data_IF_575836663249
#
_entry.id   IF_575836663249
#
_cell.length_a   1.000
_cell.length_b   1.000
_cell.length_c   1.000
_cell.angle_alpha   90.00
_cell.angle_beta   90.00
_cell.angle_gamma   90.00
#
_symmetry.space_group_name_H-M   'P 1'
#
loop_
_entity.id
_entity.type
_entity.pdbx_description
1 polymer ?
#
# COMPACT_ATOMS: atom_id res chain seq x y z
N UNK A 1 38.64 -23.12 43.68
CA UNK A 1 38.29 -21.99 43.52
C UNK A 1 36.50 -21.75 43.33
N UNK A 2 35.69 -21.63 44.44
CA UNK A 2 34.77 -21.49 44.18
C UNK A 2 34.18 -19.76 44.05
N UNK A 3 33.41 -19.48 42.81
CA UNK A 3 33.28 -18.23 42.71
C UNK A 3 31.71 -18.01 42.96
N UNK A 4 30.74 -17.42 43.86
CA UNK A 4 29.71 -17.33 44.20
C UNK A 4 29.31 -16.24 44.04
N UNK A 5 28.92 -15.55 42.70
CA UNK A 5 28.50 -14.27 42.83
C UNK A 5 26.92 -14.06 43.00
N UNK A 6 26.55 -13.51 43.97
CA UNK A 6 25.49 -13.04 44.51
C UNK A 6 24.92 -11.78 43.81
N UNK A 7 23.55 -12.07 42.97
CA UNK A 7 22.81 -11.45 41.90
C UNK A 7 21.67 -10.65 43.30
N UNK A 8 21.87 -9.06 43.45
CA UNK A 8 21.22 -8.47 43.67
C UNK A 8 20.34 -8.32 42.85
N UNK A 9 19.22 -8.43 43.30
CA UNK A 9 17.40 -8.17 43.03
C UNK A 9 17.05 -6.86 43.34
N UNK A 10 17.18 -5.59 42.38
CA UNK A 10 15.90 -4.93 42.94
C UNK A 10 14.78 -4.57 43.23
N UNK A 11 14.38 -5.19 44.90
CA UNK A 11 12.93 -5.07 44.97
C UNK A 11 12.40 -3.32 44.63
N UNK A 12 11.85 -2.70 43.82
CA UNK A 12 10.73 -1.86 44.05
C UNK A 12 9.33 -1.93 44.59
N UNK A 13 9.95 -1.29 46.06
CA UNK A 13 8.48 -1.31 46.72
C UNK A 13 7.75 -0.29 46.14
N UNK A 14 6.50 -0.77 45.93
CA UNK A 14 5.11 -0.10 45.80
C UNK A 14 4.44 0.51 47.39
N UNK A 15 4.82 1.56 47.73
CA UNK A 15 3.68 2.05 48.89
C UNK A 15 2.79 3.16 48.29
N UNK A 16 2.00 3.06 48.23
CA UNK A 16 0.32 3.80 47.84
C UNK A 16 0.84 4.76 49.17
N UNK A 17 -0.40 5.92 48.87
CA UNK A 17 -1.73 6.46 49.98
C UNK A 17 -2.80 6.77 48.46
N UNK A 18 -4.18 6.29 48.79
CA UNK A 18 -5.33 6.62 47.95
C UNK A 18 -5.80 7.94 48.49
N UNK A 19 -6.05 9.04 48.04
CA UNK A 19 -7.31 10.25 48.77
C UNK A 19 -8.13 10.21 47.49
N UNK A 20 -9.21 9.24 47.85
CA UNK A 20 -10.80 9.92 47.81
C UNK A 20 -11.37 11.04 47.79
N UNK A 21 -11.32 11.96 46.57
CA UNK A 21 -12.36 13.48 47.12
C UNK A 21 -13.23 13.41 45.73
N UNK A 22 -14.03 12.94 45.91
CA UNK A 22 -15.57 12.93 45.03
C UNK A 22 -15.76 14.63 45.61
N UNK A 23 -16.01 15.21 44.64
CA UNK A 23 -16.51 16.50 44.59
C UNK A 23 -17.70 16.47 43.37
N UNK A 24 -19.33 16.25 43.77
CA UNK A 24 -20.13 16.39 43.18
C UNK A 24 -20.08 17.60 42.50
N UNK A 25 -20.54 17.55 40.96
CA UNK A 25 -20.94 18.70 40.23
C UNK A 25 -22.00 19.31 40.76
N UNK A 26 -22.47 20.49 41.04
CA UNK A 26 -23.32 21.22 41.58
C UNK A 26 -23.85 21.89 39.68
N UNK A 27 -25.14 20.95 39.73
CA UNK A 27 -25.85 21.21 38.89
C UNK A 27 -26.43 23.08 39.19
N UNK A 28 -25.86 24.05 38.60
CA UNK A 28 -26.95 24.96 38.41
C UNK A 28 -27.45 25.39 37.56
N UNK A 29 -28.72 25.05 37.53
CA UNK A 29 -29.69 26.00 36.69
C UNK A 29 -29.57 27.50 36.53
N UNK A 30 -29.29 27.72 35.36
CA UNK A 30 -29.15 29.41 35.24
C UNK A 30 -30.55 29.47 34.75
N UNK A 31 -31.42 30.26 35.18
CA UNK A 31 -32.53 31.16 35.12
C UNK A 31 -32.03 32.25 33.96
N UNK A 32 -32.56 32.10 32.86
CA UNK A 32 -32.49 33.35 32.09
C UNK A 32 -33.48 34.51 32.49
N UNK A 33 -32.70 36.13 32.77
CA UNK A 33 -33.90 36.97 33.25
C UNK A 33 -34.17 37.53 32.28
N UNK A 34 -35.51 37.53 31.83
CA UNK A 34 -36.10 38.68 30.83
C UNK A 34 -35.85 39.98 30.79
N UNK A 35 -35.05 40.33 29.81
CA UNK A 35 -34.75 41.91 29.39
C UNK A 35 -35.88 43.10 28.86
N UNK A 36 -36.30 43.68 29.79
CA UNK A 36 -37.46 44.62 29.47
C UNK A 36 -36.34 45.63 28.27
N UNK A 37 -37.24 45.55 27.42
CA UNK A 37 -37.12 46.79 26.37
C UNK A 37 -37.28 48.28 26.85
N UNK A 38 -36.47 49.41 27.31
CA UNK A 38 -36.56 50.85 27.45
C UNK A 38 -36.17 51.31 25.90
N UNK A 39 -37.32 52.35 25.54
CA UNK A 39 -37.44 52.69 24.33
C UNK A 39 -36.67 53.84 24.37
N UNK A 40 -36.01 54.85 23.56
CA UNK A 40 -35.48 56.28 23.51
C UNK A 40 -36.33 56.30 22.05
N UNK A 41 -37.07 57.31 22.68
CA UNK A 41 -37.36 58.74 21.61
C UNK A 41 -36.55 59.19 20.81
N UNK A 42 -36.59 59.48 19.67
CA UNK A 42 -36.21 60.32 18.65
C UNK A 42 -36.78 61.56 17.93
N UNK A 43 -36.90 62.53 17.68
CA UNK A 43 -38.12 63.13 16.85
C UNK A 43 -37.41 62.95 15.21
N UNK A 44 -38.74 63.61 14.20
CA UNK A 44 -38.66 63.37 12.84
C UNK A 44 -37.68 63.93 12.02
N UNK A 45 -37.48 64.02 11.21
CA UNK A 45 -37.01 64.73 9.75
C UNK A 45 -36.42 63.73 8.67
N UNK A 46 -37.23 63.67 7.73
CA UNK A 46 -36.95 63.60 6.33
C UNK A 46 -36.30 62.30 5.77
N UNK A 47 -37.20 62.00 4.52
CA UNK A 47 -36.90 60.97 3.44
C UNK A 47 -37.29 59.44 3.47
N UNK A 48 -37.77 58.78 2.95
CA UNK A 48 -38.48 57.47 2.98
C UNK A 48 -37.42 56.44 2.41
N UNK A 49 -37.43 55.43 3.42
CA UNK A 49 -37.86 53.82 3.04
C UNK A 49 -38.17 53.03 4.11
N UNK A 50 -38.89 52.24 3.67
CA UNK A 50 -39.73 51.20 4.39
C UNK A 50 -39.01 50.81 5.37
N UNK A 51 -39.27 50.04 6.91
CA UNK A 51 -38.65 49.55 7.71
C UNK A 51 -38.44 47.81 6.79
N UNK A 52 -37.37 47.37 6.98
CA UNK A 52 -37.53 46.03 6.50
C UNK A 52 -37.88 45.40 7.95
N UNK A 53 -38.14 44.43 7.81
CA UNK A 53 -38.85 43.33 9.40
C UNK A 53 -37.71 42.53 9.44
N UNK A 54 -37.39 42.79 10.57
CA UNK A 54 -35.97 41.98 11.11
C UNK A 54 -36.46 40.47 10.85
N UNK A 55 -35.78 40.13 10.25
CA UNK A 55 -35.84 39.35 9.84
C UNK A 55 -34.49 38.08 10.51
N UNK A 56 -35.33 37.02 11.75
CA UNK A 56 -34.88 36.05 12.63
C UNK A 56 -33.59 35.50 12.06
N UNK A 57 -32.54 35.45 13.54
CA UNK A 57 -31.05 35.35 13.29
C UNK A 57 -31.23 33.65 12.60
N UNK A 58 -30.99 33.84 11.34
CA UNK A 58 -30.81 32.35 10.10
C UNK A 58 -29.86 31.98 11.29
N UNK A 59 -30.14 31.28 12.31
CA UNK A 59 -29.14 29.49 12.52
C UNK A 59 -28.56 29.48 11.22
N UNK A 60 -26.72 30.25 11.54
CA UNK A 60 -26.16 29.08 9.85
C UNK A 60 -26.11 27.76 10.43
N UNK A 61 -26.75 27.08 10.21
CA UNK A 61 -26.15 25.83 9.66
C UNK A 61 -25.39 26.06 8.23
N UNK A 62 -23.94 25.68 8.67
CA UNK A 62 -23.65 25.12 7.65
C UNK A 62 -24.27 25.02 6.43
N UNK A 63 -24.44 25.26 5.04
CA UNK A 63 -24.04 24.27 4.42
C UNK A 63 -23.83 23.02 4.53
N UNK A 64 -24.12 21.85 4.41
CA UNK A 64 -23.12 20.71 4.58
C UNK A 64 -22.81 20.75 3.28
N UNK A 65 -21.38 21.43 2.88
CA UNK A 65 -20.64 20.65 1.92
C UNK A 65 -21.08 19.89 1.17
N UNK A 66 -20.74 20.10 -0.06
CA UNK A 66 -21.71 19.03 -0.92
C UNK A 66 -20.16 17.85 -0.87
N UNK A 67 -20.65 17.03 -0.10
CA UNK A 67 -19.60 15.88 -0.21
C UNK A 67 -19.20 15.36 -1.27
N UNK A 68 -17.98 16.07 -1.80
CA UNK A 68 -17.47 16.19 -3.11
C UNK A 68 -17.21 14.57 -3.16
N UNK A 69 -17.05 13.91 -4.35
CA UNK A 69 -17.84 12.89 -5.27
C UNK A 69 -16.27 11.76 -4.91
N UNK A 70 -15.68 11.20 -3.96
CA UNK A 70 -15.11 9.69 -3.96
C UNK A 70 -16.40 8.90 -3.65
N UNK A 71 -17.20 8.96 -4.73
CA UNK A 71 -18.17 8.33 -5.38
C UNK A 71 -19.15 7.58 -4.54
N UNK A 72 -20.56 7.10 -4.50
CA UNK A 72 -21.24 6.13 -3.98
C UNK A 72 -20.86 4.80 -4.14
N UNK A 73 -19.73 4.06 -3.82
CA UNK A 73 -19.13 3.19 -4.00
C UNK A 73 -20.42 1.78 -3.88
N UNK A 74 -20.53 1.36 -4.50
CA UNK A 74 -21.10 -0.13 -5.30
C UNK A 74 -20.32 -1.19 -3.81
N UNK A 75 -21.11 -1.74 -2.90
CA UNK A 75 -20.61 -3.10 -2.15
C UNK A 75 -20.21 -3.92 -3.11
N UNK A 76 -19.44 -4.50 -2.49
CA UNK A 76 -18.59 -6.03 -2.87
C UNK A 76 -20.04 -6.67 -3.32
N UNK A 77 -19.93 -7.73 -5.14
CA UNK A 77 -21.34 -7.93 -5.33
C UNK A 77 -21.06 -9.85 -3.93
N UNK A 78 -21.77 -10.05 -4.15
CA UNK A 78 -22.13 -11.26 -3.17
C UNK A 78 -21.16 -12.79 -3.81
N UNK A 79 -20.30 -13.12 -3.32
CA UNK A 79 -19.60 -13.78 -4.05
C UNK A 79 -18.23 -14.09 -5.07
N UNK A 80 -18.19 -12.49 -4.75
CA UNK A 80 -17.12 -11.98 -5.98
C UNK A 80 -15.77 -12.48 -4.87
N UNK A 81 -15.74 -12.84 -4.12
CA UNK A 81 -14.62 -13.23 -3.16
C UNK A 81 -14.29 -14.83 -3.68
N UNK A 82 -15.38 -15.95 -3.79
CA UNK A 82 -14.86 -16.95 -3.96
C UNK A 82 -14.44 -17.32 -5.44
N UNK A 83 -13.94 -16.66 -6.22
CA UNK A 83 -13.29 -16.45 -7.30
C UNK A 83 -11.94 -16.19 -7.66
N UNK A 84 -11.38 -16.61 -8.40
CA UNK A 84 -9.64 -15.99 -8.37
C UNK A 84 -9.74 -14.73 -8.62
N UNK A 85 -9.11 -13.55 -7.52
CA UNK A 85 -8.94 -12.32 -7.83
C UNK A 85 -8.03 -11.99 -8.95
N UNK A 86 -7.18 -12.75 -9.85
CA UNK A 86 -7.07 -12.42 -11.50
C UNK A 86 -7.74 -13.23 -12.30
N UNK A 87 -7.87 -12.32 -13.70
CA UNK A 87 -8.19 -12.27 -14.81
C UNK A 87 -9.59 -11.40 -15.12
N UNK A 88 -11.25 -11.85 -15.06
CA UNK A 88 -12.14 -10.85 -15.42
C UNK A 88 -12.67 -11.33 -14.53
N UNK A 89 -13.66 -10.15 -14.30
CA UNK A 89 -14.46 -10.35 -12.79
C UNK A 89 -14.60 -9.51 -11.96
N UNK A 90 -15.87 -9.25 -11.41
CA UNK A 90 -16.28 -7.90 -9.93
C UNK A 90 -15.09 -7.88 -9.29
N UNK A 91 -14.65 -8.28 -8.37
CA UNK A 91 -13.44 -8.69 -7.80
C UNK A 91 -11.69 -8.95 -8.32
N UNK A 92 -11.43 -8.39 -9.93
CA UNK A 92 -10.36 -8.56 -10.36
C UNK A 92 -9.65 -7.35 -10.15
N UNK A 93 -8.36 -7.89 -9.75
CA UNK A 93 -7.19 -6.85 -9.97
C UNK A 93 -6.36 -7.06 -11.07
N UNK A 94 -5.98 -5.83 -11.40
CA UNK A 94 -5.18 -6.04 -12.45
C UNK A 94 -3.56 -6.39 -12.01
N UNK A 95 -2.49 -7.15 -12.84
CA UNK A 95 -1.74 -7.71 -12.54
C UNK A 95 -0.60 -6.63 -11.90
N UNK A 96 -0.23 -5.91 -12.65
CA UNK A 96 0.75 -5.14 -12.25
C UNK A 96 0.40 -4.09 -11.09
N UNK A 97 -0.70 -3.58 -10.69
CA UNK A 97 -1.72 -3.07 -9.72
C UNK A 97 -1.84 -3.95 -8.28
N UNK A 98 -2.11 -4.91 -8.66
CA UNK A 98 -1.68 -5.99 -7.84
C UNK A 98 -0.49 -6.13 -6.79
N UNK A 99 0.98 -6.57 -7.81
CA UNK A 99 2.01 -5.66 -7.22
C UNK A 99 2.43 -5.19 -6.85
N UNK A 100 1.81 -4.15 -7.12
CA UNK A 100 1.84 -2.45 -6.69
C UNK A 100 1.81 -2.82 -5.30
N UNK A 101 0.63 -3.42 -4.67
CA UNK A 101 -0.51 -3.76 -3.22
C UNK A 101 0.72 -4.69 -2.60
N UNK A 102 1.05 -5.18 -3.25
CA UNK A 102 1.99 -6.50 -2.42
C UNK A 102 3.06 -5.78 -2.16
N UNK A 103 3.83 -4.79 -3.15
CA UNK A 103 5.17 -4.58 -2.60
C UNK A 103 5.05 -3.79 -1.58
N UNK A 104 4.11 -2.45 -1.74
CA UNK A 104 3.99 -1.52 -0.54
C UNK A 104 3.65 -2.31 0.75
N UNK A 105 2.84 -3.28 0.79
CA UNK A 105 2.97 -4.21 2.46
C UNK A 105 4.13 -4.99 2.64
N UNK A 106 4.93 -5.31 1.66
CA UNK A 106 6.44 -5.99 1.88
C UNK A 106 6.72 -4.73 2.51
N UNK A 107 7.11 -3.97 2.07
CA UNK A 107 8.10 -2.21 2.51
C UNK A 107 7.39 -2.26 3.77
N UNK A 108 6.23 -1.83 4.02
CA UNK A 108 5.77 -1.26 5.41
C UNK A 108 6.24 -2.23 6.22
N UNK A 109 5.99 -3.12 5.72
CA UNK A 109 6.58 -4.72 7.25
C UNK A 109 8.06 -4.32 7.11
N UNK A 110 8.88 -3.51 6.53
CA UNK A 110 9.85 -3.53 7.21
C UNK A 110 10.42 -1.89 7.60
N UNK A 111 9.42 -0.87 6.98
CA UNK A 111 9.17 0.49 7.51
C UNK A 111 8.97 0.67 9.05
N UNK A 112 7.80 -0.11 9.16
CA UNK A 112 6.66 0.14 10.15
C UNK A 112 5.88 -1.49 10.67
N UNK A 113 6.71 -1.79 10.83
CA UNK A 113 6.04 -3.59 11.48
C UNK A 113 4.96 -3.82 12.16
N UNK A 114 4.69 -2.57 13.10
CA UNK A 114 3.40 -2.50 14.16
C UNK A 114 2.46 -2.03 13.01
N UNK A 115 2.72 -1.67 12.11
CA UNK A 115 1.41 -0.76 11.47
C UNK A 115 0.49 -2.05 11.01
N UNK A 116 1.11 -3.30 10.93
CA UNK A 116 0.44 -4.67 10.13
C UNK A 116 -0.42 -3.88 9.32
N UNK A 117 -0.18 -3.56 8.09
CA UNK A 117 -0.96 -2.91 7.18
C UNK A 117 -1.07 -4.21 6.14
N UNK A 118 -2.59 -4.78 5.52
CA UNK A 118 -2.35 -5.88 4.51
C UNK A 118 -2.88 -5.45 3.38
N UNK A 119 -2.32 -5.86 2.29
CA UNK A 119 -2.10 -5.66 0.97
C UNK A 119 -3.88 -5.50 0.58
N UNK A 120 -4.46 -6.31 0.91
CA UNK A 120 -6.11 -6.18 0.20
C UNK A 120 -7.01 -5.28 1.35
N UNK A 121 -6.69 -4.44 2.23
CA UNK A 121 -7.16 -3.07 2.46
C UNK A 121 -6.39 -2.07 1.36
N UNK A 122 -5.21 -2.01 1.40
CA UNK A 122 -5.27 -1.03 0.12
C UNK A 122 -5.54 -1.51 -1.06
N UNK A 123 -5.70 -3.00 -1.65
CA UNK A 123 -6.67 -2.81 -2.31
C UNK A 123 -7.76 -2.48 -2.58
N UNK A 124 -8.61 -2.30 -1.38
CA UNK A 124 -10.18 -1.94 -1.08
C UNK A 124 -9.95 -0.62 -1.53
N UNK A 125 -9.04 0.06 -0.96
CA UNK A 125 -9.04 1.59 -0.83
C UNK A 125 -8.89 2.21 -2.62
N UNK A 126 -7.68 1.07 -3.15
CA UNK A 126 -7.10 1.50 -4.32
C UNK A 126 -8.52 1.31 -5.67
N UNK A 127 -9.30 0.42 -4.97
CA UNK A 127 -11.19 -0.15 -5.79
C UNK A 127 -11.43 1.13 -5.80
N UNK A 128 -11.87 1.89 -4.85
CA UNK A 128 -12.62 3.08 -4.55
C UNK A 128 -12.12 4.25 -4.99
N UNK A 129 -10.79 3.94 -4.83
CA UNK A 129 -9.82 5.91 -5.32
C UNK A 129 -10.08 5.78 -6.98
N UNK A 130 -9.95 4.23 -7.88
CA UNK A 130 -9.62 5.35 -9.06
C UNK A 130 -10.06 3.05 -9.85
N UNK A 131 -11.14 2.70 -9.45
CA UNK A 131 -11.39 1.15 -9.74
C UNK A 131 -10.01 0.30 -10.34
N UNK A 132 -8.82 0.70 -9.40
CA UNK A 132 -7.61 -0.01 -9.22
C UNK A 132 -6.82 1.13 -10.93
N UNK A 133 -6.59 1.71 -11.17
CA UNK A 133 -6.25 2.45 -12.40
C UNK A 133 -6.93 2.23 -13.40
N UNK A 134 -8.23 2.58 -13.07
CA UNK A 134 -9.06 2.55 -14.01
C UNK A 134 -9.22 0.87 -15.10
N UNK A 135 -8.58 0.29 -14.26
CA UNK A 135 -8.75 -1.16 -14.73
C UNK A 135 -7.18 -1.37 -15.11
N UNK A 136 -6.43 -0.82 -14.38
CA UNK A 136 -5.09 -1.23 -14.82
C UNK A 136 -4.34 -0.47 -16.24
N UNK A 137 -5.04 0.68 -16.61
CA UNK A 137 -4.29 1.51 -17.75
C UNK A 137 -3.19 2.17 -17.07
N UNK A 138 -2.51 1.39 -17.21
CA UNK A 138 -0.30 1.82 -17.05
C UNK A 138 -0.04 1.75 -18.02
N UNK A 139 1.23 2.80 -18.02
CA UNK A 139 2.41 1.59 -18.98
C UNK A 139 3.06 0.35 -18.81
N UNK A 140 4.34 0.20 -19.10
CA UNK A 140 4.85 -1.07 -18.03
C UNK A 140 5.62 -1.10 -17.12
N UNK A 141 5.60 0.37 -16.63
CA UNK A 141 6.49 0.60 -14.84
C UNK A 141 5.16 1.38 -14.24
N UNK A 142 3.89 1.31 -14.63
CA UNK A 142 3.01 1.30 -13.80
C UNK A 142 2.47 2.86 -13.62
N UNK A 143 3.23 3.67 -14.61
CA UNK A 143 2.70 5.13 -14.67
C UNK A 143 1.04 5.10 -15.56
N UNK A 144 0.17 5.82 -15.13
CA UNK A 144 -0.76 5.79 -15.57
C UNK A 144 -1.00 6.57 -16.79
N UNK A 145 -1.45 5.64 -17.81
CA UNK A 145 -1.61 6.36 -19.43
C UNK A 145 -2.37 7.58 -20.03
N UNK A 146 -2.87 8.11 -18.35
CA UNK A 146 -4.20 9.16 -18.55
C UNK A 146 -3.77 9.72 -16.76
N UNK A 147 -2.94 11.27 -16.92
CA UNK A 147 -2.85 11.37 -15.39
C UNK A 147 -4.22 11.82 -15.02
N UNK A 148 -4.58 11.47 -13.67
CA UNK A 148 -5.54 11.47 -12.83
C UNK A 148 -4.87 12.38 -11.58
N UNK A 149 -6.39 13.19 -11.44
CA UNK A 149 -6.24 14.39 -10.38
C UNK A 149 -7.92 14.60 -10.53
N UNK A 150 -8.40 14.03 -9.40
CA UNK A 150 -9.70 14.74 -8.73
C UNK A 150 -10.12 15.90 -8.35
N UNK A 151 -11.02 16.08 -8.11
CA UNK A 151 -12.07 17.86 -7.39
C UNK A 151 -10.90 17.86 -6.18
N UNK A 152 -10.50 18.78 -5.79
CA UNK A 152 -9.97 19.23 -4.26
C UNK A 152 -8.58 18.61 -4.57
N UNK A 153 -7.98 17.91 -5.75
CA UNK A 153 -6.43 18.44 -6.18
C UNK A 153 -5.94 16.92 -5.59
N UNK A 154 -7.09 16.03 -5.72
CA UNK A 154 -6.23 14.43 -4.72
C UNK A 154 -5.67 13.84 -6.22
N UNK A 155 -4.35 13.60 -6.18
CA UNK A 155 -3.48 12.83 -6.93
C UNK A 155 -3.18 11.53 -7.54
N UNK A 156 -3.01 11.10 -8.63
CA UNK A 156 -3.01 9.42 -8.49
C UNK A 156 -3.95 8.32 -8.29
N UNK A 157 -3.40 7.45 -8.54
CA UNK A 157 -4.61 6.14 -8.75
C UNK A 157 -4.93 5.72 -7.46
N UNK A 158 -4.46 5.90 -6.66
CA UNK A 158 -4.90 6.47 -4.83
C UNK A 158 -5.54 7.64 -4.57
N UNK A 159 -5.69 8.27 -5.37
CA UNK A 159 -6.66 9.83 -4.97
C UNK A 159 -6.04 10.21 -3.57
N UNK A 160 -4.41 10.52 -3.08
CA UNK A 160 -3.99 10.96 -2.09
C UNK A 160 -3.99 12.50 -2.76
N UNK A 161 -4.66 13.02 -1.40
CA UNK A 161 -4.94 14.47 -1.36
C UNK A 161 -3.35 14.90 -1.46
N UNK A 162 -3.10 15.99 -1.85
CA UNK A 162 -1.92 16.73 -2.44
C UNK A 162 -0.99 16.97 -1.18
N UNK A 163 -1.69 17.42 0.10
CA UNK A 163 -0.61 17.56 1.00
C UNK A 163 0.06 16.00 1.78
N UNK A 164 -0.91 15.31 1.79
CA UNK A 164 -0.40 13.59 2.05
C UNK A 164 1.07 13.10 0.58
N UNK A 165 0.83 13.77 -0.03
CA UNK A 165 1.73 13.70 -1.43
C UNK A 165 2.96 14.15 -0.59
N UNK A 166 2.57 15.32 -0.39
CA UNK A 166 3.73 16.47 -0.52
C UNK A 166 4.88 15.68 0.95
N UNK A 167 4.11 14.92 1.96
CA UNK A 167 5.05 14.64 2.83
C UNK A 167 5.30 12.96 2.90
N UNK A 168 4.45 12.25 2.35
CA UNK A 168 4.72 10.83 2.30
C UNK A 168 5.23 10.09 1.05
N UNK A 169 5.58 10.98 -0.03
CA UNK A 169 5.60 10.25 -1.04
C UNK A 169 7.05 9.39 -1.37
N UNK A 170 6.96 8.55 -2.27
CA UNK A 170 8.23 7.36 -2.16
C UNK A 170 7.72 7.01 -2.99
N UNK A 171 9.24 6.40 -3.67
CA UNK A 171 9.59 5.38 -4.77
C UNK A 171 8.84 3.87 -4.54
N UNK A 172 8.18 4.00 -5.20
CA UNK A 172 7.66 2.21 -4.98
C UNK A 172 8.16 0.99 -5.82
N UNK A 173 8.90 1.63 -6.97
CA UNK A 173 9.69 0.47 -7.66
C UNK A 173 10.81 0.80 -7.93
N UNK A 174 11.48 1.81 -7.09
CA UNK A 174 13.20 1.97 -6.87
C UNK A 174 13.38 2.26 -8.37
N UNK A 175 12.97 3.46 -9.07
CA UNK A 175 13.38 3.62 -10.25
C UNK A 175 14.47 5.05 -10.24
N UNK A 176 14.05 5.42 -9.29
CA UNK A 176 14.78 6.91 -8.80
C UNK A 176 14.00 7.97 -8.57
N UNK A 177 12.56 7.84 -9.52
CA UNK A 177 11.74 8.97 -9.31
C UNK A 177 10.62 8.87 -8.28
N UNK A 178 9.93 9.80 -7.91
CA UNK A 178 8.17 9.90 -7.47
C UNK A 178 7.22 9.83 -8.22
N UNK A 179 6.59 9.84 -8.46
CA UNK A 179 5.36 10.05 -9.38
C UNK A 179 4.37 9.15 -8.85
N UNK A 180 3.35 10.86 -8.31
CA UNK A 180 1.93 10.39 -7.92
C UNK A 180 1.43 9.66 -8.97
N UNK A 181 1.45 9.47 -10.46
CA UNK A 181 0.81 9.05 -11.68
C UNK A 181 1.25 7.57 -11.53
N UNK A 182 1.91 6.66 -10.71
CA UNK A 182 2.60 5.32 -10.65
C UNK A 182 2.42 4.57 -9.80
N UNK A 183 1.17 3.73 -10.55
CA UNK A 183 0.56 3.06 -8.89
C UNK A 183 1.51 2.61 -7.62
N UNK A 184 2.67 1.83 -8.19
CA UNK A 184 3.91 1.59 -7.17
C UNK A 184 3.98 2.61 -6.11
N UNK A 185 4.25 4.33 -6.45
CA UNK A 185 4.47 5.15 -5.74
C UNK A 185 3.52 5.72 -5.14
N UNK A 186 2.45 6.17 -5.72
CA UNK A 186 0.93 6.26 -4.96
C UNK A 186 0.42 5.20 -4.14
N UNK A 187 0.70 3.83 -4.64
CA UNK A 187 0.67 2.84 -3.20
C UNK A 187 1.21 2.99 -1.99
N UNK A 188 2.49 3.04 -2.30
CA UNK A 188 3.32 3.05 -0.96
C UNK A 188 3.21 4.64 -0.48
N UNK A 189 3.35 5.32 -1.24
CA UNK A 189 2.68 7.17 -0.46
C UNK A 189 1.33 6.96 0.69
N UNK A 190 0.08 5.68 0.10
CA UNK A 190 -0.62 5.73 0.59
C UNK A 190 -0.42 5.20 1.99
N UNK A 191 0.27 3.76 2.11
CA UNK A 191 0.58 2.93 2.82
C UNK A 191 1.67 3.55 3.79
N UNK A 192 2.30 4.42 3.84
CA UNK A 192 3.07 5.24 4.94
C UNK A 192 2.49 5.97 5.12
N UNK A 193 0.98 7.28 4.80
CA UNK A 193 0.56 7.36 5.37
C UNK A 193 -0.27 7.33 5.89
N UNK A 194 -1.36 5.63 5.66
CA UNK A 194 -2.28 5.33 6.60
C UNK A 194 -1.02 5.04 7.98
N UNK A 195 0.31 4.56 7.47
CA UNK A 195 1.12 4.12 8.87
C UNK A 195 1.43 5.02 9.61
N UNK A 196 1.34 6.64 9.15
CA UNK A 196 1.85 7.50 10.27
C UNK A 196 1.61 7.47 11.86
N UNK A 197 2.11 8.18 12.43
CA UNK A 197 1.94 8.42 13.80
C UNK A 197 1.79 7.34 14.32
N UNK A 198 2.35 6.34 14.15
CA UNK A 198 1.75 4.36 14.79
C UNK A 198 0.94 4.28 14.87
N UNK A 199 0.05 3.70 13.69
CA UNK A 199 -1.14 3.58 13.39
C UNK A 199 -1.09 2.11 13.46
N UNK A 200 -2.10 0.99 13.72
CA UNK A 200 -2.25 -0.08 14.11
C UNK A 200 -3.52 -0.66 13.20
N UNK A 201 -3.22 -0.90 12.00
CA UNK A 201 -4.24 -1.23 10.85
C UNK A 201 -4.95 -2.73 11.12
N UNK A 202 -3.88 -3.77 11.99
CA UNK A 202 -4.71 -4.75 12.88
C UNK A 202 -5.44 -4.84 13.76
N UNK A 203 -5.97 -3.77 14.51
CA UNK A 203 -6.80 -3.14 15.04
C UNK A 203 -8.13 -2.57 14.61
N UNK A 204 -9.22 -2.96 15.18
CA UNK A 204 -10.00 -2.25 14.49
C UNK A 204 -10.45 -0.70 14.22
N UNK A 205 -9.51 -0.24 15.30
CA UNK A 205 -10.44 1.33 15.95
C UNK A 205 -9.00 1.51 14.99
N UNK A 206 -7.76 1.26 14.77
CA UNK A 206 -6.28 1.93 14.03
C UNK A 206 -7.04 2.17 12.13
N UNK A 207 -7.43 0.69 12.28
CA UNK A 207 -8.18 0.56 10.87
C UNK A 207 -8.89 1.48 10.35
N UNK A 208 -9.91 1.89 11.51
CA UNK A 208 -11.14 3.10 10.99
C UNK A 208 -10.50 4.48 10.94
N UNK A 209 -9.51 5.08 11.69
CA UNK A 209 -9.22 5.77 11.49
C UNK A 209 -7.99 6.22 10.48
N UNK A 210 -7.06 5.18 10.31
CA UNK A 210 -6.19 5.10 8.93
C UNK A 210 -7.56 5.37 7.30
N UNK A 211 -8.42 4.25 7.11
CA UNK A 211 -9.36 4.52 6.56
C UNK A 211 -9.60 5.77 6.08
N UNK A 212 -10.51 6.51 7.73
CA UNK A 212 -10.94 7.79 7.41
C UNK A 212 -10.23 9.12 7.09
N UNK A 213 -8.83 8.82 6.81
CA UNK A 213 -8.18 9.67 5.92
C UNK A 213 -8.47 9.99 4.58
N UNK A 214 -8.93 8.98 3.73
CA UNK A 214 -9.21 9.01 2.45
C UNK A 214 -10.67 9.68 2.66
N UNK A 215 -11.78 8.85 3.37
CA UNK A 215 -13.33 9.27 3.90
C UNK A 215 -14.15 8.58 5.26
N UNK A 216 -14.42 10.12 5.37
CA UNK A 216 -14.50 9.65 7.10
C UNK A 216 -16.06 9.03 7.21
N UNK A 217 -16.93 8.88 6.31
CA UNK A 217 -18.04 8.59 6.33
C UNK A 217 -18.04 6.92 6.67
N UNK A 218 -19.00 6.40 7.70
CA UNK A 218 -19.10 4.83 8.22
C UNK A 218 -19.40 4.48 6.86
N UNK A 219 -20.27 4.83 5.58
CA UNK A 219 -20.67 4.21 4.20
C UNK A 219 -18.79 3.90 3.84
N UNK A 220 -18.04 4.52 3.45
CA UNK A 220 -16.90 4.26 3.41
C UNK A 220 -16.23 3.28 3.82
N UNK A 221 -16.52 3.40 5.13
CA UNK A 221 -15.66 2.31 6.45
C UNK A 221 -16.23 0.97 5.83
N UNK A 222 -17.20 0.79 5.62
CA UNK A 222 -18.28 -0.25 5.33
C UNK A 222 -17.65 -1.01 4.19
N UNK A 223 -18.17 -0.25 3.06
CA UNK A 223 -17.65 -0.76 1.77
C UNK A 223 -16.02 -1.29 1.95
N UNK A 224 -14.57 -0.37 2.07
CA UNK A 224 -13.05 -0.61 2.46
C UNK A 224 -12.94 -2.19 2.77
N UNK A 225 -14.14 -2.55 4.55
CA UNK A 225 -14.15 -3.87 4.62
C UNK A 225 -14.31 -4.51 4.03
N UNK A 226 -15.68 -4.56 3.29
CA UNK A 226 -16.10 -5.27 2.58
C UNK A 226 -15.52 -6.19 1.23
N UNK A 227 -14.62 -5.04 0.63
CA UNK A 227 -14.09 -5.25 -1.01
C UNK A 227 -12.70 -5.76 0.28
N UNK A 228 -12.31 -5.24 0.88
CA UNK A 228 -11.17 -6.06 1.83
C UNK A 228 -10.80 -7.43 2.15
N UNK A 229 -12.03 -8.11 2.72
CA UNK A 229 -12.84 -9.05 3.05
C UNK A 229 -13.04 -10.26 1.47
N UNK A 230 -13.51 -9.29 1.02
CA UNK A 230 -13.36 -9.63 -0.21
C UNK A 230 -12.03 -10.44 -1.18
N UNK A 231 -11.28 -9.11 -0.82
CA UNK A 231 -9.84 -9.52 -1.68
C UNK A 231 -9.03 -10.78 -0.81
N UNK A 232 -9.21 -10.65 0.39
CA UNK A 232 -8.53 -11.53 1.87
C UNK A 232 -9.19 -13.18 1.44
N UNK A 233 -10.53 -13.18 0.93
CA UNK A 233 -11.09 -14.40 0.61
C UNK A 233 -10.61 -14.91 -0.70
N UNK A 234 -10.53 -13.95 -1.81
CA UNK A 234 -9.93 -14.11 -3.13
C UNK A 234 -8.52 -14.72 -3.42
N UNK A 235 -7.61 -13.99 -2.41
CA UNK A 235 -6.06 -14.56 -2.53
C UNK A 235 -5.68 -15.64 -1.88
N UNK A 236 -6.75 -16.14 -0.38
CA UNK A 236 -6.70 -17.77 -0.50
C UNK A 236 -7.00 -18.86 -1.72
N UNK A 237 -8.39 -18.42 -2.19
CA UNK A 237 -8.59 -19.28 -3.22
C UNK A 237 -7.35 -19.58 -4.43
N UNK A 238 -6.60 -18.33 -4.78
CA UNK A 238 -5.62 -18.19 -5.76
C UNK A 238 -4.37 -19.00 -5.36
N UNK A 239 -4.24 -18.89 -3.98
CA UNK A 239 -3.23 -19.60 -3.14
C UNK A 239 -3.37 -21.06 -3.57
N UNK A 240 -4.44 -21.18 -2.82
CA UNK A 240 -5.06 -22.94 -3.23
C UNK A 240 -5.08 -23.13 -4.08
N UNK A 241 -5.22 -22.94 -5.65
CA UNK A 241 -5.27 -22.70 -6.82
C UNK A 241 -3.77 -23.35 -7.30
N UNK A 242 -2.65 -22.53 -6.82
CA UNK A 242 -1.54 -22.60 -7.01
C UNK A 242 -0.79 -23.58 -6.41
N UNK A 243 -1.31 -24.36 -5.27
CA UNK A 243 -0.87 -25.26 -4.15
C UNK A 243 -0.61 -26.41 -5.37
N UNK A 244 0.54 -27.00 -4.85
CA UNK A 244 1.28 -28.29 -5.60
C UNK A 244 -0.15 -29.45 -5.42
N UNK A 245 -0.68 -30.57 -6.26
CA UNK A 245 -1.47 -31.19 -5.84
C UNK A 245 -1.23 -32.24 -4.72
N UNK A 246 -1.83 -33.00 -3.92
CA UNK A 246 -1.73 -33.69 -2.62
C UNK A 246 -0.71 -34.40 -3.25
N UNK A 247 0.56 -34.72 -3.23
CA UNK A 247 1.56 -35.79 -3.61
C UNK A 247 1.07 -37.35 -3.37
N UNK A 248 0.50 -38.07 -4.88
CA UNK A 248 -0.20 -39.06 -4.73
C UNK A 248 1.14 -40.07 -3.84
N UNK A 249 0.55 -40.93 -3.03
CA UNK A 249 1.44 -42.16 -2.26
C UNK A 249 2.92 -42.38 -3.77
N UNK A 250 4.07 -41.88 -3.34
CA UNK A 250 5.18 -42.59 -4.04
C UNK A 250 5.25 -43.77 -3.27
N UNK A 251 5.00 -44.67 -4.43
CA UNK A 251 5.40 -46.25 -3.87
C UNK A 251 6.91 -46.21 -3.39
N UNK A 252 7.47 -46.74 -2.04
CA UNK A 252 8.54 -46.80 -1.77
C UNK A 252 9.31 -46.94 -2.53
N UNK A 253 10.68 -46.86 -2.41
CA UNK A 253 11.84 -47.25 -3.76
C UNK A 253 12.10 -48.63 -3.30
N UNK A 254 11.48 -49.29 -2.02
CA UNK A 254 11.52 -50.56 -2.36
C UNK A 254 10.81 -51.21 -3.17
N UNK A 255 9.34 -50.69 -3.71
CA UNK A 255 8.59 -51.12 -4.88
C UNK A 255 9.08 -51.61 -6.27
N UNK A 256 10.04 -50.24 -6.52
CA UNK A 256 10.68 -50.56 -8.08
C UNK A 256 11.33 -51.95 -8.10
N UNK A 257 10.85 -53.16 -9.04
CA UNK A 257 11.45 -53.62 -9.00
C UNK A 257 12.63 -53.54 -10.25
N UNK A 258 13.74 -53.71 -10.19
CA UNK A 258 15.01 -53.44 -11.61
C UNK A 258 14.48 -53.61 -12.03
N UNK A 259 15.10 -52.73 -13.60
CA UNK A 259 14.79 -53.18 -14.64
C UNK A 259 16.15 -53.71 -15.22
N UNK A 260 15.06 -55.08 -16.02
CA UNK A 260 16.22 -56.20 -15.95
C UNK A 260 17.47 -55.56 -17.82
N UNK A 261 18.71 -55.62 -17.46
CA UNK A 261 19.66 -55.21 -18.24
C UNK A 261 19.44 -55.18 -19.91
N UNK A 262 19.52 -53.92 -20.20
CA UNK A 262 18.95 -53.60 -21.98
C UNK A 262 20.02 -54.53 -22.48
N UNK A 263 19.55 -54.99 -23.63
CA UNK A 263 20.62 -55.94 -24.66
C UNK A 263 21.01 -54.68 -25.18
N UNK A 264 22.42 -54.91 -25.71
CA UNK A 264 23.11 -53.76 -26.59
C UNK A 264 22.52 -53.43 -28.00
N UNK A 265 22.18 -52.20 -28.33
CA UNK A 265 21.93 -51.65 -29.76
C UNK A 265 23.45 -51.32 -30.37
N UNK A 266 24.22 -51.75 -31.62
CA UNK A 266 24.72 -51.01 -31.97
C UNK A 266 24.44 -50.09 -33.31
N UNK A 267 25.22 -49.10 -33.11
CA UNK A 267 25.44 -48.00 -34.04
C UNK A 267 24.95 -46.56 -33.90
N UNK A 268 26.05 -45.39 -33.87
CA UNK A 268 25.39 -44.27 -34.36
C UNK A 268 27.06 -43.52 -33.95
N UNK A 269 27.42 -43.05 -35.00
CA UNK A 269 29.07 -42.46 -35.30
C UNK A 269 29.40 -41.05 -34.64
N UNK A 270 30.17 -41.12 -33.97
CA UNK A 270 30.77 -40.19 -33.06
C UNK A 270 31.40 -38.79 -34.26
N UNK A 271 31.14 -37.87 -33.45
CA UNK A 271 32.28 -36.12 -33.78
C UNK A 271 32.69 -35.82 -33.42
N UNK A 272 33.93 -35.53 -33.32
CA UNK A 272 35.00 -35.13 -32.57
C UNK A 272 34.75 -33.78 -32.65
N UNK A 273 35.68 -32.96 -31.23
CA UNK A 273 35.63 -31.70 -31.21
C UNK A 273 36.69 -31.03 -32.04
N UNK A 274 36.25 -29.72 -32.54
CA UNK A 274 36.63 -29.15 -33.19
C UNK A 274 37.56 -27.10 -31.98
N UNK A 275 38.69 -26.74 -32.32
CA UNK A 275 39.27 -25.69 -31.94
C UNK A 275 40.07 -25.14 -32.91
N UNK A 276 40.52 -23.96 -33.01
CA UNK A 276 40.47 -23.33 -33.66
C UNK A 276 41.63 -22.57 -34.71
N UNK A 277 41.19 -21.91 -35.64
CA UNK A 277 42.39 -22.08 -37.02
C UNK A 277 42.31 -20.65 -38.12
N UNK A 278 43.25 -19.93 -38.07
CA UNK A 278 43.53 -18.93 -38.32
C UNK A 278 43.37 -18.50 -40.10
N UNK A 279 43.28 -17.26 -40.32
CA UNK A 279 43.73 -17.24 -41.85
C UNK A 279 42.65 -16.55 -42.91
N UNK A 280 42.07 -15.54 -43.70
CA UNK A 280 42.34 -15.05 -44.33
C UNK A 280 42.30 -15.87 -46.01
N UNK A 281 41.47 -14.81 -46.86
CA UNK A 281 41.92 -13.82 -47.69
C UNK A 281 40.71 -13.37 -48.99
N UNK A 282 40.36 -12.80 -49.28
CA UNK A 282 39.92 -12.07 -50.67
C UNK A 282 38.54 -11.49 -51.02
N UNK A 283 38.72 -10.01 -51.16
CA UNK A 283 38.05 -8.86 -52.05
C UNK A 283 37.28 -9.13 -52.83
N UNK A 284 36.79 -8.09 -53.40
CA UNK A 284 36.37 -6.61 -52.93
C UNK A 284 35.28 -5.94 -53.16
N UNK A 285 34.64 -4.68 -53.12
CA UNK A 285 35.08 -3.49 -53.16
C UNK A 285 33.95 -2.42 -53.12
N UNK A 286 34.70 -1.79 -52.75
CA UNK A 286 34.26 -0.22 -52.18
C UNK A 286 32.71 0.50 -51.56
N UNK A 287 32.59 1.38 -50.73
CA UNK A 287 33.24 2.39 -50.47
C UNK A 287 32.35 3.42 -49.11
N UNK A 288 32.69 4.12 -48.35
CA UNK A 288 31.77 4.99 -47.93
C UNK A 288 32.49 5.50 -46.72
N UNK A 289 33.76 6.38 -46.23
CA UNK A 289 33.81 7.17 -45.08
C UNK A 289 33.26 7.67 -44.13
N UNK A 290 32.55 6.92 -42.87
CA UNK A 290 32.13 7.92 -41.70
C UNK A 290 32.95 7.37 -40.38
N UNK A 291 33.64 7.65 -40.19
CA UNK A 291 34.55 7.23 -38.55
C UNK A 291 33.75 8.18 -37.69
N UNK A 292 33.28 7.49 -37.11
CA UNK A 292 32.79 7.59 -35.65
C UNK A 292 33.84 7.85 -34.21
N UNK A 293 33.93 8.52 -33.97
CA UNK A 293 35.00 8.82 -32.78
C UNK A 293 34.63 8.07 -31.85
N UNK A 294 35.67 7.31 -31.13
CA UNK A 294 35.80 6.09 -30.19
C UNK A 294 35.96 6.92 -28.74
N UNK A 295 34.20 6.64 -28.47
CA UNK A 295 33.85 7.10 -27.01
C UNK A 295 35.22 6.96 -26.09
N UNK A 296 35.70 7.73 -25.10
CA UNK A 296 36.70 7.27 -24.23
C UNK A 296 36.04 6.42 -22.82
N UNK A 297 36.62 5.37 -22.68
CA UNK A 297 36.50 4.25 -21.64
C UNK A 297 36.25 5.06 -20.37
N UNK A 298 34.51 5.19 -20.15
CA UNK A 298 34.11 5.32 -18.81
C UNK A 298 34.70 4.47 -17.42
N UNK A 299 35.49 5.34 -16.44
CA UNK A 299 36.24 4.48 -15.21
C UNK A 299 35.08 3.57 -14.99
N UNK A 300 34.90 2.19 -14.76
CA UNK A 300 34.16 1.16 -13.95
C UNK A 300 34.06 1.84 -12.38
N UNK A 301 32.75 2.10 -11.57
CA UNK A 301 33.16 2.24 -10.40
C UNK A 301 33.38 0.70 -9.79
N UNK A 302 34.86 0.83 -8.68
CA UNK A 302 35.12 -0.35 -8.35
C UNK A 302 34.34 -0.15 -6.80
N UNK A 303 33.76 -1.74 -7.23
CA UNK A 303 32.91 -1.89 -5.74
C UNK A 303 33.98 -2.06 -4.57
N UNK A 304 33.43 -1.47 -3.59
CA UNK A 304 34.28 -1.72 -1.97
C UNK A 304 34.10 -3.63 -1.59
N UNK A 305 34.84 -3.94 -1.90
CA UNK A 305 35.31 -5.46 -1.04
C UNK A 305 34.11 -6.00 0.21
N UNK A 306 33.15 -6.45 0.10
CA UNK A 306 32.29 -6.57 0.82
C UNK A 306 33.02 -7.51 1.72
N UNK A 307 32.84 -7.36 3.35
CA UNK A 307 33.78 -7.89 4.48
C UNK A 307 32.88 -9.14 4.41
N UNK A 308 33.54 -10.20 4.81
CA UNK A 308 33.33 -11.38 5.12
C UNK A 308 32.11 -11.94 5.90
N UNK A 309 31.34 -12.36 5.76
CA UNK A 309 30.02 -12.55 6.77
C UNK A 309 30.03 -13.77 7.59
N UNK A 310 30.19 -13.65 8.35
CA UNK A 310 31.06 -14.75 10.02
C UNK A 310 29.70 -15.87 9.33
N UNK A 311 29.98 -16.96 9.37
CA UNK A 311 29.27 -18.11 9.09
C UNK A 311 28.20 -18.47 10.83
N UNK A 312 27.11 -17.83 10.35
CA UNK A 312 26.40 -17.57 11.72
C UNK A 312 25.95 -19.36 12.03
N UNK A 313 26.21 -20.32 11.23
CA UNK A 313 25.15 -21.66 11.13
C UNK A 313 26.83 -22.29 10.72
N UNK A 314 27.54 -23.25 12.19
CA UNK A 314 28.52 -23.95 11.86
C UNK A 314 28.27 -25.29 10.86
N UNK A 315 27.38 -25.57 10.90
CA UNK A 315 26.65 -27.24 9.90
C UNK A 315 26.90 -26.91 9.01
N UNK A 316 27.05 -25.57 8.29
CA UNK A 316 26.84 -25.45 6.56
C UNK A 316 28.27 -25.11 5.92
N UNK A 317 29.48 -25.16 6.78
CA UNK A 317 30.59 -24.36 6.23
C UNK A 317 31.55 -25.77 6.26
N UNK A 318 32.28 -26.33 5.33
CA UNK A 318 33.20 -26.76 5.01
C UNK A 318 34.37 -27.06 4.03
#
# INVERSE_FOLDING_TARGET
>A
MRWTAALAVPMVVAAGLVATASSAIPSVAEEIPDSTSASLEVPPTLVGVLPADPASPASFRSPAEPSDPVLQHPPAPAGAGATSIFGEGPAAIPELVYYAYRAAEMQMAVDSPECGLPWHLLAAVGRLASEHADGGRTDILGTLTTPKVAPGGALGPMLLPAAAWETHRADGNADGTTDAQNVFDATLAASAWMCADGARLREPDGEARAVALFDASPEYLANVREWSATYAKGAEVAEAAMAPPPARPVPAASDIAAPAPALAVPGSPQADPATPGDTSSGTGEDGAEGGIPALPPVPLPVLPELPAVPCLVPAFCN
#
